data_IF_218331739057
#
_entry.id   IF_218331739057
#
_cell.length_a   1.000
_cell.length_b   1.000
_cell.length_c   1.000
_cell.angle_alpha   90.00
_cell.angle_beta   90.00
_cell.angle_gamma   90.00
#
_symmetry.space_group_name_H-M   'P 1'
#
loop_
_entity.id
_entity.type
_entity.pdbx_description
1 polymer ?
#
# COMPACT_ATOMS: atom_id res chain seq x y z
N UNK A 1 -0.19 19.00 -61.05
CA UNK A 1 -0.83 18.47 -59.80
C UNK A 1 0.16 17.01 -59.54
N UNK A 2 0.66 17.52 -58.43
CA UNK A 2 1.71 16.35 -57.77
C UNK A 2 0.93 15.98 -56.21
N UNK A 3 1.23 14.43 -56.52
CA UNK A 3 0.28 14.04 -55.66
C UNK A 3 1.54 13.19 -54.50
N UNK A 4 1.29 13.73 -53.40
CA UNK A 4 1.92 13.32 -52.28
C UNK A 4 1.75 12.08 -51.67
N UNK A 5 2.40 10.70 -51.69
CA UNK A 5 2.36 9.90 -51.14
C UNK A 5 2.98 9.28 -50.27
N UNK A 6 2.16 9.54 -48.95
CA UNK A 6 2.26 9.19 -47.68
C UNK A 6 2.80 7.84 -47.12
N UNK A 7 4.06 7.92 -47.00
CA UNK A 7 4.48 6.72 -46.72
C UNK A 7 4.18 6.20 -44.91
N UNK A 8 3.20 5.16 -45.12
CA UNK A 8 3.03 4.91 -43.78
C UNK A 8 4.00 4.14 -43.07
N UNK A 9 4.54 4.46 -42.12
CA UNK A 9 5.79 3.76 -40.99
C UNK A 9 5.05 2.64 -40.37
N UNK A 10 5.63 1.14 -40.71
CA UNK A 10 5.17 0.21 -39.88
C UNK A 10 5.16 0.32 -38.41
N UNK A 11 4.02 0.21 -38.09
CA UNK A 11 4.11 0.28 -36.12
C UNK A 11 4.84 -1.27 -35.97
N UNK A 12 5.81 -1.72 -35.52
CA UNK A 12 6.26 -2.58 -34.92
C UNK A 12 5.59 -2.75 -33.63
N UNK A 13 4.58 -3.88 -33.88
CA UNK A 13 4.37 -4.05 -31.94
C UNK A 13 5.32 -5.30 -31.87
N UNK A 14 5.77 -4.90 -30.82
CA UNK A 14 6.35 -5.41 -30.03
C UNK A 14 5.29 -7.03 -29.27
N UNK A 15 5.88 -7.87 -29.75
CA UNK A 15 5.23 -9.13 -29.31
C UNK A 15 6.06 -8.97 -28.20
N UNK A 16 5.26 -8.86 -26.54
CA UNK A 16 6.25 -9.38 -25.58
C UNK A 16 5.82 -10.80 -25.41
N UNK A 17 6.80 -11.40 -25.75
CA UNK A 17 6.74 -13.27 -25.63
C UNK A 17 6.99 -13.12 -23.69
N UNK A 18 5.84 -13.10 -22.53
CA UNK A 18 6.02 -13.22 -21.53
C UNK A 18 6.20 -14.14 -21.29
N UNK A 19 7.60 -14.92 -21.17
CA UNK A 19 8.28 -16.34 -20.78
C UNK A 19 7.36 -16.01 -19.35
N UNK A 20 6.16 -17.22 -19.79
CA UNK A 20 5.65 -18.14 -18.83
C UNK A 20 7.04 -19.16 -17.92
N UNK A 21 7.54 -18.00 -17.21
CA UNK A 21 8.44 -18.96 -16.59
C UNK A 21 7.54 -19.05 -15.59
N UNK A 22 6.95 -21.02 -15.21
CA UNK A 22 6.82 -20.98 -13.90
C UNK A 22 7.65 -20.84 -12.86
N UNK A 23 6.87 -20.24 -12.21
CA UNK A 23 8.28 -19.65 -11.06
C UNK A 23 7.36 -20.31 -9.75
N UNK A 24 8.02 -21.33 -9.45
CA UNK A 24 7.53 -22.41 -7.91
C UNK A 24 8.56 -21.76 -7.05
N UNK A 25 9.14 -20.52 -7.11
CA UNK A 25 9.49 -19.84 -5.99
C UNK A 25 8.67 -18.17 -6.00
N UNK A 26 7.95 -18.38 -4.97
CA UNK A 26 7.63 -16.96 -4.79
C UNK A 26 8.95 -16.25 -4.45
N UNK A 27 8.46 -14.76 -5.02
CA UNK A 27 9.54 -13.52 -4.47
C UNK A 27 8.87 -12.31 -3.97
N UNK A 28 9.36 -12.14 -2.93
CA UNK A 28 8.82 -10.94 -2.24
C UNK A 28 9.97 -9.55 -2.00
N UNK A 29 10.08 -8.37 -2.48
CA UNK A 29 10.79 -7.50 -2.07
C UNK A 29 10.10 -6.10 -1.73
N UNK A 30 11.28 -5.53 -0.73
CA UNK A 30 10.65 -4.29 0.24
C UNK A 30 12.01 -3.60 -0.22
N UNK A 31 11.83 -2.32 0.03
CA UNK A 31 12.80 -1.11 -0.16
C UNK A 31 13.87 -0.67 0.89
N UNK A 32 13.57 -1.09 2.16
CA UNK A 32 14.00 -0.48 3.22
C UNK A 32 14.32 -1.88 4.47
N UNK A 33 15.21 -1.45 5.51
CA UNK A 33 15.57 -2.41 6.39
C UNK A 33 14.50 -3.02 7.21
N UNK A 34 13.38 -2.26 7.22
CA UNK A 34 12.57 -2.74 8.29
C UNK A 34 11.42 -3.83 7.09
N UNK A 35 11.69 -3.57 5.83
CA UNK A 35 11.03 -4.94 4.94
C UNK A 35 11.99 -6.23 5.02
N UNK A 36 12.89 -6.27 5.71
CA UNK A 36 13.05 -7.90 6.30
C UNK A 36 12.18 -8.54 7.00
N UNK A 37 11.96 -7.69 7.84
CA UNK A 37 10.66 -9.04 8.94
C UNK A 37 9.41 -8.99 8.31
N UNK A 38 9.31 -7.84 7.48
CA UNK A 38 7.82 -8.04 6.74
C UNK A 38 7.99 -8.79 5.41
N UNK A 39 8.78 -9.02 4.47
CA UNK A 39 9.02 -10.15 3.86
C UNK A 39 8.82 -11.29 4.67
N UNK A 40 9.42 -12.11 5.41
CA UNK A 40 9.38 -12.98 6.74
C UNK A 40 7.61 -13.47 6.36
N UNK A 41 7.14 -12.24 7.24
CA UNK A 41 5.60 -12.46 7.41
C UNK A 41 4.71 -12.76 6.00
N UNK A 42 5.39 -12.03 5.23
CA UNK A 42 4.93 -12.21 3.99
C UNK A 42 4.96 -13.91 3.21
N UNK A 43 6.19 -13.79 3.63
CA UNK A 43 6.55 -15.39 3.05
C UNK A 43 5.97 -16.41 3.83
N UNK A 44 5.38 -16.44 4.77
CA UNK A 44 4.90 -17.27 5.92
C UNK A 44 3.39 -17.62 5.46
N UNK A 45 2.48 -16.01 4.90
CA UNK A 45 1.08 -15.92 4.19
C UNK A 45 1.50 -17.22 2.98
N UNK A 46 1.80 -16.68 2.52
CA UNK A 46 2.50 -17.64 1.08
C UNK A 46 2.36 -19.05 1.49
N UNK A 47 3.03 -19.24 2.43
CA UNK A 47 3.07 -20.73 2.39
C UNK A 47 2.20 -21.40 3.27
N UNK A 48 1.74 -20.97 4.35
CA UNK A 48 -0.10 -21.14 4.85
C UNK A 48 -1.04 -21.37 3.94
N UNK A 49 -0.74 -20.95 2.37
CA UNK A 49 -1.63 -20.73 1.30
C UNK A 49 -2.56 -19.65 0.91
N UNK A 50 -1.57 -18.93 1.35
CA UNK A 50 -2.10 -17.34 0.93
C UNK A 50 -1.90 -16.98 -0.68
N UNK A 51 -2.44 -15.64 -1.16
CA UNK A 51 -2.00 -15.47 -2.39
C UNK A 51 -1.33 -14.45 -2.11
N UNK A 52 -1.06 -13.62 -3.40
CA UNK A 52 0.05 -12.54 -3.79
C UNK A 52 -0.40 -11.47 -2.62
N UNK A 53 -1.58 -11.05 -2.51
CA UNK A 53 -2.38 -9.95 -2.11
C UNK A 53 -2.19 -10.16 -0.53
N UNK A 54 -2.62 -11.61 -0.03
CA UNK A 54 -2.40 -11.44 1.29
C UNK A 54 -1.35 -11.76 2.08
N UNK A 55 -0.38 -12.02 1.01
CA UNK A 55 1.18 -11.55 1.46
C UNK A 55 1.49 -10.32 1.63
N UNK A 56 1.49 -9.71 0.45
CA UNK A 56 1.74 -8.03 0.38
C UNK A 56 1.21 -7.49 1.49
N UNK A 57 -0.21 -7.42 1.70
CA UNK A 57 -1.00 -6.99 3.05
C UNK A 57 -0.18 -7.29 4.10
N UNK A 58 -0.19 -8.75 4.43
CA UNK A 58 0.74 -9.51 5.64
C UNK A 58 1.75 -8.37 5.78
N UNK A 59 2.64 -8.26 4.97
CA UNK A 59 4.14 -7.68 5.02
C UNK A 59 4.05 -6.31 5.28
N UNK A 60 3.04 -5.29 4.45
CA UNK A 60 2.71 -4.08 5.11
C UNK A 60 2.01 -3.89 5.90
N UNK A 61 1.22 -4.91 7.10
CA UNK A 61 0.64 -4.40 8.25
C UNK A 61 1.49 -4.88 9.09
N UNK A 62 2.77 -5.77 9.00
CA UNK A 62 3.92 -6.07 9.81
C UNK A 62 4.51 -4.44 10.27
N UNK A 63 5.21 -3.73 8.88
CA UNK A 63 5.19 -2.49 8.92
C UNK A 63 4.57 -1.66 9.48
N UNK A 64 3.32 -1.41 9.34
CA UNK A 64 2.56 -0.76 10.01
C UNK A 64 2.31 -0.77 11.65
N UNK A 65 2.77 -1.96 12.24
CA UNK A 65 2.78 -2.31 13.39
C UNK A 65 3.84 -2.02 14.57
N UNK A 66 4.73 -1.88 13.73
CA UNK A 66 6.07 -1.52 13.82
C UNK A 66 6.43 -0.44 14.64
N UNK A 67 6.61 0.06 16.16
CA UNK A 67 6.45 1.41 16.87
C UNK A 67 8.17 1.78 16.70
N UNK A 68 9.08 0.90 16.14
CA UNK A 68 9.92 1.40 16.37
C UNK A 68 10.06 2.02 14.60
N UNK A 69 9.48 1.91 13.57
CA UNK A 69 9.43 2.65 12.40
C UNK A 69 7.78 3.52 12.49
N UNK A 70 9.04 5.47 12.22
CA UNK A 70 7.95 6.15 12.56
C UNK A 70 7.72 6.57 11.10
N UNK A 71 7.84 5.83 9.85
CA UNK A 71 7.65 6.81 8.81
C UNK A 71 6.06 6.11 8.39
N UNK A 72 5.62 5.34 9.13
CA UNK A 72 4.06 4.40 8.85
C UNK A 72 3.42 4.09 9.85
N UNK A 73 2.13 4.23 9.89
CA UNK A 73 1.42 2.97 11.05
C UNK A 73 1.37 3.84 11.66
N UNK A 74 1.43 2.68 13.59
CA UNK A 74 1.51 3.24 14.73
C UNK A 74 2.76 3.59 14.91
N UNK A 75 2.82 4.60 15.29
CA UNK A 75 3.63 5.39 15.90
C UNK A 75 4.40 6.02 14.88
N UNK A 76 3.92 6.29 13.78
CA UNK A 76 4.05 6.92 12.44
C UNK A 76 4.63 8.77 13.40
N UNK A 77 5.86 9.36 12.48
CA UNK A 77 5.97 11.12 12.89
C UNK A 77 4.05 11.33 12.27
N UNK A 78 3.74 12.50 12.99
CA UNK A 78 2.62 13.50 13.07
C UNK A 78 2.85 14.16 11.76
N UNK A 79 2.09 15.05 11.53
CA UNK A 79 2.17 16.68 10.49
C UNK A 79 1.95 18.01 11.44
N UNK A 80 2.61 19.15 11.00
CA UNK A 80 2.84 20.34 11.36
C UNK A 80 1.46 20.15 12.98
N UNK A 81 0.45 19.53 12.97
CA UNK A 81 -0.58 20.39 13.58
C UNK A 81 -0.41 18.53 14.54
N UNK A 82 0.26 18.22 14.66
CA UNK A 82 0.10 16.32 15.63
C UNK A 82 -0.55 15.04 15.16
N UNK A 83 -1.21 15.60 13.88
CA UNK A 83 -1.80 14.41 13.42
C UNK A 83 -0.90 13.59 12.68
N UNK A 84 -1.08 11.96 13.42
CA UNK A 84 -0.48 11.19 12.10
C UNK A 84 -1.74 10.95 10.86
N UNK A 85 -1.17 10.94 9.61
CA UNK A 85 -2.05 10.96 8.72
C UNK A 85 -1.12 9.61 7.60
N UNK A 86 -1.84 8.84 7.31
CA UNK A 86 -1.29 7.48 6.69
C UNK A 86 -2.37 7.22 4.92
N UNK A 87 -1.80 7.17 4.38
CA UNK A 87 -1.81 6.82 2.76
C UNK A 87 -0.97 5.03 2.33
N UNK A 88 -1.75 4.41 2.04
CA UNK A 88 -1.52 2.75 1.35
C UNK A 88 -2.58 2.66 -0.07
N UNK A 89 -1.64 1.74 -0.54
CA UNK A 89 -2.51 1.85 -2.09
C UNK A 89 -1.83 0.01 -2.31
N UNK A 90 -3.12 -0.99 -2.84
CA UNK A 90 -2.78 -1.84 -3.38
C UNK A 90 -3.17 -2.34 -5.00
N UNK A 91 -2.51 -3.30 -5.43
CA UNK A 91 -2.76 -3.28 -6.81
C UNK A 91 -2.78 -5.23 -6.87
N UNK A 92 -3.75 -6.03 -7.26
CA UNK A 92 -3.55 -7.16 -7.84
C UNK A 92 -3.17 -7.49 -9.38
N UNK A 93 -3.32 -9.02 -9.59
CA UNK A 93 -2.70 -8.83 -10.53
C UNK A 93 -3.56 -8.94 -11.76
N UNK A 94 -4.56 -8.62 -11.74
CA UNK A 94 -5.74 -8.37 -12.73
C UNK A 94 -6.03 -6.91 -13.30
N UNK A 95 -4.75 -6.18 -12.48
CA UNK A 95 -4.84 -4.62 -12.68
C UNK A 95 -5.54 -3.66 -11.75
N UNK A 96 -6.79 -4.38 -11.24
CA UNK A 96 -8.06 -4.17 -9.91
C UNK A 96 -6.72 -3.04 -8.72
N UNK A 97 -6.88 -1.72 -8.78
CA UNK A 97 -6.48 -0.73 -7.11
C UNK A 97 -7.50 -0.67 -6.19
N UNK A 98 -6.73 -0.30 -5.02
CA UNK A 98 -7.11 -0.24 -4.43
C UNK A 98 -6.91 1.32 -3.45
N UNK A 99 -6.64 2.47 -2.60
CA UNK A 99 -6.08 3.30 -2.39
C UNK A 99 -6.92 4.06 -1.05
N UNK A 100 -6.07 4.46 0.50
CA UNK A 100 -6.28 5.39 0.94
C UNK A 100 -5.31 6.64 1.13
N UNK A 101 -6.33 7.78 1.07
CA UNK A 101 -4.92 8.69 1.25
C UNK A 101 -5.58 10.04 2.77
N UNK A 102 -4.70 10.21 3.57
CA UNK A 102 -4.85 11.01 4.04
C UNK A 102 -5.84 10.44 5.23
N UNK A 103 -5.38 9.14 5.57
CA UNK A 103 -6.38 8.43 6.69
C UNK A 103 -5.91 8.52 8.23
N UNK A 104 -6.39 9.10 8.64
CA UNK A 104 -6.25 9.12 10.34
C UNK A 104 -7.46 7.60 11.12
N UNK A 105 -6.42 7.77 12.57
CA UNK A 105 -6.97 6.89 13.78
C UNK A 105 -6.90 5.15 13.13
N UNK A 106 -6.84 4.55 11.87
CA UNK A 106 -6.96 3.84 11.50
C UNK A 106 -5.42 3.20 11.06
N UNK A 107 -5.18 2.15 12.10
CA UNK A 107 -3.76 1.59 12.01
C UNK A 107 -3.46 0.85 11.15
N UNK A 108 -4.37 -0.25 10.37
CA UNK A 108 -3.95 -0.94 9.09
C UNK A 108 -4.48 -0.06 7.65
N UNK A 109 -3.47 1.12 7.08
CA UNK A 109 -4.08 1.50 5.75
C UNK A 109 -4.59 0.46 4.96
N UNK A 110 -3.41 -0.09 4.63
CA UNK A 110 -2.82 -1.61 3.68
C UNK A 110 -4.52 -2.12 3.34
N UNK A 111 -4.94 -2.32 4.78
CA UNK A 111 -6.16 -3.53 4.71
C UNK A 111 -7.25 -2.85 4.42
N UNK A 112 -7.77 -1.28 4.62
CA UNK A 112 -8.46 -0.64 4.05
C UNK A 112 -8.39 -0.23 2.62
N UNK A 113 -7.23 0.10 2.39
CA UNK A 113 -6.83 0.22 0.73
C UNK A 113 -7.85 -0.78 0.19
N UNK A 114 -6.83 -2.45 0.31
CA UNK A 114 -7.81 -3.96 0.23
C UNK A 114 -8.96 -3.88 0.23
N UNK A 115 -10.02 -3.40 1.26
CA UNK A 115 -11.04 -3.15 1.27
C UNK A 115 -11.62 -2.31 0.31
N UNK A 116 -10.92 -0.94 -0.45
CA UNK A 116 -11.99 -0.11 -1.37
C UNK A 116 -11.40 -0.98 -2.58
N UNK A 117 -10.47 -1.68 -2.55
CA UNK A 117 -10.64 -2.56 -4.19
C UNK A 117 -11.41 -3.89 -4.18
N UNK A 118 -11.89 -4.35 -3.04
CA UNK A 118 -12.48 -5.39 -3.14
C UNK A 118 -14.26 -5.21 -3.20
N UNK A 119 -14.23 -4.48 -2.35
CA UNK A 119 -15.36 -4.36 -1.67
C UNK A 119 -16.32 -2.72 -2.39
N UNK A 120 -15.78 -1.89 -3.18
CA UNK A 120 -16.40 -1.10 -4.09
C UNK A 120 -15.86 -0.59 -5.32
N UNK A 121 -16.74 0.36 -5.94
CA UNK A 121 -16.63 0.44 -7.26
C UNK A 121 -15.55 2.26 -7.30
N UNK A 122 -14.92 1.96 -6.20
CA UNK A 122 -13.79 3.10 -6.19
C UNK A 122 -12.34 2.75 -6.18
N UNK A 123 -11.47 3.36 -6.83
CA UNK A 123 -10.20 2.74 -6.90
C UNK A 123 -9.37 3.99 -5.31
N UNK A 124 -9.75 4.61 -4.87
CA UNK A 124 -9.33 6.06 -3.78
C UNK A 124 -10.52 5.67 -2.90
N UNK A 125 -10.12 6.39 -1.65
CA UNK A 125 -11.01 7.02 -0.78
C UNK A 125 -10.29 7.75 0.28
N UNK A 126 -10.51 9.16 0.55
CA UNK A 126 -9.53 10.44 1.54
C UNK A 126 -10.46 10.61 2.47
N UNK A 127 -9.15 10.84 3.52
CA UNK A 127 -9.76 11.98 4.98
C UNK A 127 -10.78 10.41 5.59
N UNK A 128 -11.62 11.85 6.18
CA UNK A 128 -12.67 11.40 6.78
C UNK A 128 -13.77 10.23 6.22
N UNK A 129 -13.91 10.37 4.71
CA UNK A 129 -14.48 9.92 3.81
C UNK A 129 -13.82 7.87 4.12
N UNK A 130 -12.48 7.95 3.75
CA UNK A 130 -11.78 6.54 4.05
C UNK A 130 -12.29 6.26 5.60
N UNK A 131 -12.36 7.32 6.34
CA UNK A 131 -12.12 6.48 7.73
C UNK A 131 -13.61 6.23 8.36
N UNK A 132 -14.74 6.75 8.14
CA UNK A 132 -15.94 6.30 8.06
C UNK A 132 -16.20 4.64 7.45
N UNK A 133 -15.40 4.83 6.05
CA UNK A 133 -15.67 3.41 5.27
C UNK A 133 -14.89 2.36 6.02
N UNK A 134 -13.63 2.60 6.94
CA UNK A 134 -12.81 1.82 7.66
C UNK A 134 -13.95 1.45 8.76
N UNK A 135 -14.16 2.37 9.67
CA UNK A 135 -15.04 1.97 10.85
C UNK A 135 -16.35 1.26 10.32
N UNK A 136 -16.98 1.29 9.35
CA UNK A 136 -17.99 0.56 8.66
C UNK A 136 -17.54 -0.79 8.53
N UNK A 137 -16.40 -0.96 8.26
CA UNK A 137 -15.94 -2.80 7.92
C UNK A 137 -14.98 -3.00 9.53
N UNK A 138 -15.53 -2.49 10.31
CA UNK A 138 -15.24 -3.29 11.64
C UNK A 138 -13.69 -2.91 12.53
N UNK A 139 -13.28 -1.77 11.32
CA UNK A 139 -11.90 -1.21 11.70
C UNK A 139 -11.92 -0.15 13.27
N UNK A 140 -11.13 -0.57 13.92
CA UNK A 140 -11.17 0.11 15.45
C UNK A 140 -10.53 1.96 15.26
N UNK A 141 -10.81 2.78 15.69
CA UNK A 141 -9.42 4.07 16.26
C UNK A 141 -9.40 3.59 17.05
N UNK A 142 -7.83 4.06 16.69
CA UNK A 142 -7.09 4.28 17.45
C UNK A 142 -5.82 5.17 17.65
N UNK A 143 -5.20 6.14 18.68
CA UNK A 143 -4.32 7.15 18.48
C UNK A 143 -3.07 6.22 17.98
N UNK A 144 -2.86 6.88 16.90
CA UNK A 144 -1.37 6.52 16.44
C UNK A 144 -0.23 7.08 16.65
N UNK A 145 -0.56 8.26 16.99
CA UNK A 145 0.88 9.12 17.91
C UNK A 145 1.56 8.16 19.48
N UNK A 146 2.43 7.87 19.23
CA UNK A 146 3.19 7.64 20.29
C UNK A 146 4.04 8.72 20.89
N UNK A 147 4.05 8.19 22.38
CA UNK A 147 4.78 9.45 22.79
C UNK A 147 6.20 9.67 22.69
N UNK A 148 6.93 8.54 21.47
CA UNK A 148 8.10 8.45 20.90
C UNK A 148 8.26 9.92 19.95
N UNK A 149 6.95 9.00 19.03
CA UNK A 149 7.04 10.59 17.73
C UNK A 149 6.37 11.80 18.02
N UNK A 150 5.64 11.36 19.22
CA UNK A 150 4.97 13.04 20.21
C UNK A 150 6.66 13.88 20.33
N UNK A 151 7.20 13.13 21.30
CA UNK A 151 8.17 14.23 21.63
C UNK A 151 9.66 14.36 20.20
N UNK A 152 9.55 13.39 19.39
CA UNK A 152 10.19 14.14 17.79
C UNK A 152 9.80 15.08 17.06
N UNK A 153 8.12 15.06 17.15
CA UNK A 153 7.41 16.15 16.74
C UNK A 153 7.88 17.45 17.38
N UNK A 154 7.70 17.36 18.74
CA UNK A 154 8.00 18.53 19.73
C UNK A 154 9.29 19.61 19.53
N UNK A 155 9.90 18.29 19.46
CA UNK A 155 11.49 18.94 18.81
C UNK A 155 11.79 19.59 17.29
N UNK A 156 10.84 18.67 16.78
CA UNK A 156 10.90 19.34 15.30
C UNK A 156 10.26 20.98 15.28
N UNK A 157 9.07 21.28 16.39
CA UNK A 157 8.55 22.10 16.07
C UNK A 157 9.43 23.73 16.69
N UNK A 158 10.50 23.28 17.54
CA UNK A 158 11.34 24.04 17.97
C UNK A 158 12.21 24.72 16.84
#
# INVERSE_FOLDING_TARGET
MAGLAGAASPMILAKSNRLKKNINNPVILSTWNFGIPANEEAMTKLSDGGNAMDAAEAGARHAESDVENNSVGYGGLPDELGHVTLDACVMDSSGNAGSVAFLQNIKHPVSVARMVMEDTKHVMLVGEGAKQFAISKGFEEVNLLTEKSENEWKKWLK
#
